data_IF_399506882859
#
_entry.id   IF_399506882859
#
_cell.length_a   1.000
_cell.length_b   1.000
_cell.length_c   1.000
_cell.angle_alpha   90.00
_cell.angle_beta   90.00
_cell.angle_gamma   90.00
#
_symmetry.space_group_name_H-M   'P 1'
#
loop_
_entity.id
_entity.type
_entity.pdbx_description
1 polymer ?
#
# COMPACT_ATOMS: atom_id res chain seq x y z
N UNK A 1 -15.51 -20.23 11.02
CA UNK A 1 -14.28 -19.74 11.59
C UNK A 1 -14.62 -17.87 12.24
N UNK A 2 -14.18 -17.33 13.25
CA UNK A 2 -14.42 -16.00 13.82
C UNK A 2 -13.09 -15.48 14.09
N UNK A 3 -12.98 -14.00 13.43
CA UNK A 3 -11.94 -13.48 13.28
C UNK A 3 -11.98 -12.35 14.12
N UNK A 4 -11.74 -12.25 14.80
CA UNK A 4 -11.12 -10.79 15.86
C UNK A 4 -10.51 -9.78 15.47
N UNK A 5 -10.52 -8.66 14.79
CA UNK A 5 -9.31 -7.67 14.36
C UNK A 5 -8.86 -6.54 15.23
N UNK A 6 -8.10 -6.00 15.68
CA UNK A 6 -7.40 -4.78 16.21
C UNK A 6 -6.39 -4.48 15.37
N UNK A 7 -5.83 -3.24 15.34
CA UNK A 7 -5.03 -2.21 14.70
C UNK A 7 -4.11 -1.22 16.24
N UNK A 8 -3.38 -0.49 15.49
CA UNK A 8 -3.10 0.72 16.81
C UNK A 8 -4.21 1.86 17.10
N UNK A 9 -3.97 2.34 18.42
CA UNK A 9 -5.02 2.63 18.84
C UNK A 9 -5.74 4.22 18.13
N UNK A 10 -4.79 4.59 17.28
CA UNK A 10 -5.36 5.92 16.42
C UNK A 10 -5.59 5.36 14.97
N UNK A 11 -5.50 4.78 14.47
CA UNK A 11 -5.69 3.59 13.21
C UNK A 11 -7.24 4.66 12.37
N UNK A 12 -8.01 4.70 13.41
CA UNK A 12 -9.08 4.77 12.40
C UNK A 12 -9.79 6.57 12.85
N UNK A 13 -8.43 7.67 13.70
CA UNK A 13 -8.73 8.63 13.83
C UNK A 13 -8.39 9.05 12.52
N UNK A 14 -7.49 8.97 11.76
CA UNK A 14 -7.13 9.33 10.45
C UNK A 14 -6.98 8.90 9.18
N UNK A 15 -8.48 8.99 8.82
CA UNK A 15 -9.35 8.13 7.58
C UNK A 15 -8.40 8.26 6.43
N UNK A 16 -7.79 9.19 6.02
CA UNK A 16 -7.21 9.65 4.76
C UNK A 16 -6.01 8.56 4.66
N UNK A 17 -5.49 7.56 5.52
CA UNK A 17 -4.42 6.51 5.48
C UNK A 17 -4.27 5.59 4.51
N UNK A 18 -3.28 4.83 3.86
CA UNK A 18 -3.27 3.59 2.69
C UNK A 18 -3.48 2.45 3.99
N UNK A 19 -3.31 2.98 5.45
CA UNK A 19 -3.33 1.71 5.98
C UNK A 19 -5.20 1.71 7.08
N UNK A 20 -5.42 2.37 6.98
CA UNK A 20 -7.36 2.60 6.98
C UNK A 20 -7.51 1.69 6.08
N UNK A 21 -7.48 2.23 4.57
CA UNK A 21 -8.02 1.77 4.07
C UNK A 21 -7.98 -0.25 3.69
N UNK A 22 -6.47 0.03 3.87
CA UNK A 22 -6.13 -2.10 4.07
C UNK A 22 -7.36 -2.40 5.29
N UNK A 23 -7.37 -2.20 6.04
CA UNK A 23 -7.86 -2.82 7.51
C UNK A 23 -8.93 -2.61 6.53
N UNK A 24 -10.13 -1.97 6.45
CA UNK A 24 -11.06 -1.62 6.00
C UNK A 24 -11.56 -2.71 4.90
N UNK A 25 -10.74 -2.46 4.05
CA UNK A 25 -11.14 -3.43 2.62
C UNK A 25 -10.55 -4.43 3.00
N UNK A 26 -9.79 -5.41 3.64
CA UNK A 26 -9.35 -7.13 3.93
C UNK A 26 -10.69 -7.21 4.80
N UNK A 27 -10.54 -6.63 5.45
CA UNK A 27 -12.24 -7.08 6.58
C UNK A 27 -13.31 -7.30 5.43
N UNK A 28 -13.82 -6.54 4.83
CA UNK A 28 -15.13 -6.55 3.82
C UNK A 28 -14.79 -7.72 2.84
N UNK A 29 -13.54 -7.68 2.17
CA UNK A 29 -13.22 -8.94 1.43
C UNK A 29 -13.36 -10.42 2.25
N UNK A 30 -13.05 -10.62 3.67
CA UNK A 30 -12.74 -11.99 4.49
C UNK A 30 -14.17 -12.13 5.00
N UNK A 31 -15.32 -11.14 5.13
CA UNK A 31 -16.83 -11.30 4.80
C UNK A 31 -17.64 -11.58 3.91
N UNK A 32 -17.28 -10.79 2.68
CA UNK A 32 -17.56 -11.26 1.37
C UNK A 32 -17.26 -12.53 1.22
N UNK A 33 -15.71 -13.23 1.37
CA UNK A 33 -16.07 -14.27 0.90
C UNK A 33 -16.43 -15.54 2.56
N UNK A 34 -17.25 -15.15 3.37
CA UNK A 34 -18.42 -15.70 4.07
C UNK A 34 -17.25 -16.09 5.85
N UNK A 35 -16.56 -15.21 6.10
CA UNK A 35 -15.96 -15.33 7.19
C UNK A 35 -16.75 -13.81 8.20
N UNK A 36 -16.99 -14.76 9.32
CA UNK A 36 -17.38 -13.58 10.44
C UNK A 36 -15.65 -13.18 10.99
N UNK A 37 -15.74 -11.76 10.82
CA UNK A 37 -14.53 -11.08 10.89
C UNK A 37 -15.76 -9.59 12.24
N UNK A 38 -15.32 -9.18 13.44
CA UNK A 38 -16.15 -8.39 14.00
C UNK A 38 -14.63 -7.41 14.38
N UNK A 39 -14.68 -6.46 14.67
CA UNK A 39 -13.51 -5.22 15.37
C UNK A 39 -13.36 -5.53 16.75
N UNK A 40 -12.41 -5.30 17.68
CA UNK A 40 -12.29 -5.26 18.70
C UNK A 40 -13.05 -3.68 19.53
N UNK A 41 -13.95 -4.26 20.02
CA UNK A 41 -14.18 -3.32 20.90
C UNK A 41 -13.67 -3.71 22.62
N UNK A 42 -12.89 -2.89 23.57
CA UNK A 42 -12.28 -2.98 24.88
C UNK A 42 -13.60 -3.27 25.67
N UNK A 43 -14.61 -2.56 25.55
CA UNK A 43 -15.85 -3.17 26.94
C UNK A 43 -16.52 -3.31 26.50
N UNK A 44 -16.26 -4.38 25.10
CA UNK A 44 -17.67 -5.49 25.45
C UNK A 44 -16.99 -6.58 24.26
N UNK A 45 -16.21 -7.16 23.71
CA UNK A 45 -15.63 -8.05 22.84
C UNK A 45 -14.80 -8.77 23.94
N UNK A 46 -15.47 -10.11 24.37
CA UNK A 46 -14.49 -11.50 24.61
C UNK A 46 -13.64 -11.76 23.45
N UNK A 47 -12.73 -12.07 23.53
CA UNK A 47 -11.39 -12.92 22.89
C UNK A 47 -11.66 -14.14 22.99
N UNK A 48 -11.92 -14.82 23.71
CA UNK A 48 -12.48 -15.98 23.70
C UNK A 48 -13.55 -17.00 22.93
N UNK A 49 -14.30 -15.65 22.35
CA UNK A 49 -15.14 -16.04 21.00
C UNK A 49 -14.98 -16.27 19.99
N UNK A 50 -13.63 -16.39 19.52
CA UNK A 50 -13.04 -16.09 18.30
C UNK A 50 -11.83 -17.04 18.19
N UNK A 51 -11.40 -17.49 17.21
CA UNK A 51 -10.32 -18.75 16.69
C UNK A 51 -9.28 -17.87 16.54
N UNK A 52 -9.40 -16.78 15.59
CA UNK A 52 -8.05 -16.06 15.95
C UNK A 52 -8.13 -14.68 15.90
N UNK A 53 -7.12 -13.88 16.38
CA UNK A 53 -6.79 -12.17 16.44
C UNK A 53 -5.86 -12.36 15.55
N UNK A 54 -6.35 -11.17 14.78
CA UNK A 54 -6.00 -10.62 13.64
C UNK A 54 -5.42 -9.17 14.01
N UNK A 55 -3.90 -9.27 13.95
CA UNK A 55 -3.71 -7.70 14.18
C UNK A 55 -3.35 -7.09 12.78
N UNK A 56 -3.54 -5.66 12.81
CA UNK A 56 -2.38 -5.23 11.63
C UNK A 56 -1.61 -3.53 12.25
N UNK A 57 -0.31 -3.68 11.43
CA UNK A 57 0.53 -3.00 12.11
C UNK A 57 1.50 -3.41 13.30
N UNK A 58 2.65 -3.55 13.11
CA UNK A 58 3.63 -3.89 14.20
C UNK A 58 3.72 -2.93 14.90
N UNK A 59 3.00 -2.59 16.05
CA UNK A 59 2.63 -1.43 17.27
C UNK A 59 2.74 -1.75 18.64
N UNK A 60 3.92 -0.91 19.21
CA UNK A 60 3.64 -1.18 21.07
C UNK A 60 2.05 -1.00 21.39
N UNK A 61 1.20 -0.37 20.92
CA UNK A 61 -0.19 -0.21 21.27
C UNK A 61 -1.15 -1.75 21.33
N UNK A 62 -0.17 -2.60 20.76
CA UNK A 62 -1.14 -3.98 20.02
C UNK A 62 -0.46 -5.13 21.41
N UNK A 63 0.81 -4.78 22.13
CA UNK A 63 1.46 -5.66 23.27
C UNK A 63 0.29 -6.36 24.20
N UNK A 64 -0.65 -5.30 24.25
CA UNK A 64 -0.96 -6.16 25.96
C UNK A 64 -2.27 -7.05 25.53
N UNK A 65 -2.72 -6.46 24.20
CA UNK A 65 -3.69 -7.86 23.47
C UNK A 65 -3.24 -8.68 23.22
N UNK A 66 -2.18 -8.76 22.54
CA UNK A 66 -1.46 -10.05 21.90
C UNK A 66 -0.77 -10.95 22.80
N UNK A 67 -0.30 -10.39 23.84
CA UNK A 67 -0.26 -11.61 24.98
C UNK A 67 -1.65 -11.64 25.41
N UNK A 68 -2.52 -10.88 25.96
CA UNK A 68 -3.41 -12.00 26.66
C UNK A 68 -4.19 -12.66 25.44
N UNK A 69 -3.94 -12.44 24.34
CA UNK A 69 -4.80 -13.46 23.54
C UNK A 69 -3.69 -14.76 23.78
N UNK A 70 -2.58 -14.76 23.34
CA UNK A 70 -1.74 -16.03 23.43
C UNK A 70 -1.59 -16.79 25.00
N UNK A 71 -1.88 -15.98 26.01
CA UNK A 71 -2.22 -16.86 27.25
C UNK A 71 -3.18 -17.25 27.54
N UNK A 72 -5.04 -17.04 26.66
CA UNK A 72 -5.64 -17.74 26.14
C UNK A 72 -5.73 -18.64 25.38
N UNK A 73 -4.68 -19.33 24.78
CA UNK A 73 -4.28 -20.23 23.86
C UNK A 73 -4.97 -19.56 22.45
N UNK A 74 -5.38 -18.17 22.07
CA UNK A 74 -5.47 -17.95 20.33
C UNK A 74 -4.97 -17.51 19.84
N UNK A 75 -5.18 -18.07 18.49
CA UNK A 75 -4.19 -17.72 17.37
C UNK A 75 -4.21 -16.19 16.73
N UNK A 76 -3.14 -15.89 17.13
CA UNK A 76 -2.64 -15.13 16.27
C UNK A 76 -1.78 -14.46 15.36
N UNK A 77 -2.34 -13.49 14.00
CA UNK A 77 -1.58 -13.03 13.06
C UNK A 77 -1.94 -11.57 12.73
N UNK A 78 -0.20 -11.65 12.21
CA UNK A 78 0.40 -10.17 12.56
C UNK A 78 0.06 -9.75 10.86
N UNK A 79 -0.68 -8.54 10.21
CA UNK A 79 -0.36 -7.81 9.35
C UNK A 79 0.83 -6.95 9.45
N UNK A 80 2.00 -7.03 9.21
CA UNK A 80 3.08 -6.75 9.94
C UNK A 80 3.26 -4.71 9.51
N UNK A 81 3.40 -4.29 8.34
CA UNK A 81 2.78 -2.84 7.24
C UNK A 81 4.25 -2.35 7.93
N UNK A 82 5.67 -2.86 8.16
CA UNK A 82 6.99 -2.14 8.05
C UNK A 82 7.59 -1.55 7.16
N UNK A 83 8.01 -0.39 7.33
CA UNK A 83 8.67 0.54 6.62
C UNK A 83 9.73 0.35 6.51
N UNK A 84 10.31 -0.34 5.41
CA UNK A 84 11.37 -0.93 4.80
C UNK A 84 12.43 0.25 4.37
N UNK A 85 13.47 0.45 5.32
CA UNK A 85 14.60 1.15 5.46
C UNK A 85 16.10 0.24 5.72
N UNK A 86 16.83 1.12 6.58
CA UNK A 86 18.73 0.79 6.82
C UNK A 86 18.40 -0.44 7.99
N UNK A 87 17.39 -0.74 8.45
CA UNK A 87 17.17 -1.58 9.51
C UNK A 87 18.50 -0.84 10.48
N UNK A 88 19.32 -0.46 10.77
CA UNK A 88 20.62 -0.14 11.39
C UNK A 88 20.00 -0.05 12.79
N UNK A 89 19.16 0.72 13.03
CA UNK A 89 18.69 1.32 14.44
C UNK A 89 17.81 -0.10 15.83
N UNK A 90 16.87 -1.00 14.48
CA UNK A 90 16.88 -2.20 14.80
C UNK A 90 17.49 -3.49 15.59
N UNK A 91 18.25 -3.28 14.71
CA UNK A 91 20.32 -4.16 14.61
C UNK A 91 20.49 -3.78 15.88
N UNK A 92 20.63 -2.53 15.97
CA UNK A 92 21.26 -2.17 17.26
C UNK A 92 20.52 -2.35 18.95
N UNK A 93 19.29 -2.31 18.57
CA UNK A 93 18.27 -2.52 19.99
C UNK A 93 18.14 -3.88 19.92
N UNK A 94 18.11 -5.14 19.10
CA UNK A 94 18.49 -6.32 18.54
C UNK A 94 19.45 -6.67 19.78
N UNK A 95 20.66 -6.50 19.26
CA UNK A 95 22.06 -6.62 20.19
C UNK A 95 22.22 -6.44 21.85
N UNK A 96 21.04 -5.35 22.22
CA UNK A 96 21.66 -4.86 23.50
C UNK A 96 20.09 -5.06 24.21
N UNK A 97 19.11 -6.15 23.32
CA UNK A 97 18.22 -6.75 24.26
C UNK A 97 18.16 -7.70 25.32
N UNK A 98 19.04 -8.01 25.31
CA UNK A 98 19.24 -8.95 26.66
C UNK A 98 19.49 -7.95 27.78
N UNK A 99 19.85 -6.79 27.58
CA UNK A 99 19.97 -5.30 29.04
C UNK A 99 18.90 -5.18 29.63
N UNK A 100 18.66 -5.03 31.15
CA UNK A 100 17.53 -4.99 31.61
C UNK A 100 16.95 -3.62 31.85
N UNK A 101 17.03 -3.03 30.15
CA UNK A 101 16.11 -1.98 30.05
C UNK A 101 15.12 -2.31 28.65
N UNK A 102 13.96 -1.30 29.10
CA UNK A 102 13.07 -1.95 28.60
C UNK A 102 13.18 -0.56 27.36
N UNK A 103 12.81 -1.12 26.26
CA UNK A 103 13.04 -0.08 24.77
C UNK A 103 11.74 -0.55 24.06
N UNK A 104 10.96 0.52 23.67
CA UNK A 104 10.20 0.06 22.12
C UNK A 104 10.29 -1.09 21.25
N UNK A 105 11.65 -1.08 20.91
CA UNK A 105 11.93 -2.44 20.18
C UNK A 105 11.91 -3.02 20.45
N UNK A 106 12.52 -3.61 21.96
CA UNK A 106 12.36 -4.75 22.75
C UNK A 106 11.24 -5.09 22.83
N UNK A 107 10.05 -4.66 22.89
CA UNK A 107 8.60 -5.03 23.08
C UNK A 107 8.46 -5.72 21.14
N UNK A 108 8.33 -4.77 20.20
CA UNK A 108 8.15 -5.00 19.09
C UNK A 108 8.65 -6.61 18.54
N UNK A 109 10.06 -6.58 19.20
CA UNK A 109 10.75 -7.88 19.02
C UNK A 109 10.23 -9.27 19.85
N UNK A 110 9.21 -8.98 20.94
CA UNK A 110 8.29 -9.66 21.78
C UNK A 110 7.26 -10.16 20.74
N UNK A 111 6.72 -8.86 20.15
CA UNK A 111 5.27 -8.97 19.58
C UNK A 111 5.34 -9.57 17.73
N UNK A 112 6.50 -9.29 17.26
CA UNK A 112 6.52 -10.53 16.31
C UNK A 112 7.05 -11.43 16.55
N UNK A 113 7.67 -12.00 17.62
CA UNK A 113 7.70 -13.46 17.77
C UNK A 113 6.57 -14.57 18.51
N UNK A 114 5.93 -13.64 19.52
CA UNK A 114 5.08 -14.29 20.30
C UNK A 114 3.70 -14.74 18.97
N UNK A 115 3.30 -14.35 17.90
CA UNK A 115 2.39 -14.28 16.71
C UNK A 115 2.79 -15.54 16.57
N UNK A 116 1.65 -16.07 15.67
CA UNK A 116 1.67 -17.42 15.13
C UNK A 116 2.21 -17.00 14.00
N UNK A 117 1.85 -15.90 12.96
CA UNK A 117 2.16 -16.31 11.38
C UNK A 117 2.06 -14.40 11.51
N UNK A 118 3.40 -13.98 10.57
CA UNK A 118 3.38 -12.62 9.94
C UNK A 118 2.78 -12.47 8.43
N UNK A 119 1.99 -11.26 8.32
CA UNK A 119 1.81 -11.36 7.03
C UNK A 119 2.57 -9.70 6.54
N UNK A 120 3.31 -10.20 5.18
CA UNK A 120 4.19 -8.84 5.04
C UNK A 120 3.56 -8.89 3.72
N UNK A 121 3.56 -7.34 2.86
CA UNK A 121 2.85 -7.44 1.76
C UNK A 121 4.02 -7.73 0.82
N UNK A 122 5.23 -7.45 0.59
CA UNK A 122 6.43 -7.96 -0.37
C UNK A 122 7.16 -9.17 0.12
N UNK A 123 8.05 -9.36 -0.83
CA UNK A 123 9.05 -10.03 -0.59
C UNK A 123 10.02 -9.71 0.15
N UNK A 124 10.56 -7.67 -0.25
CA UNK A 124 11.54 -6.81 0.37
C UNK A 124 11.16 -7.01 1.81
N UNK A 125 9.93 -6.99 2.31
CA UNK A 125 8.99 -6.08 3.69
C UNK A 125 9.41 -7.51 4.10
N UNK A 126 9.27 -9.28 3.66
CA UNK A 126 9.49 -10.34 4.50
C UNK A 126 10.85 -10.60 4.99
N UNK A 127 11.69 -10.38 3.81
CA UNK A 127 13.75 -10.16 4.14
C UNK A 127 13.77 -9.15 5.24
N UNK A 128 13.00 -8.08 5.56
CA UNK A 128 13.35 -6.84 6.01
C UNK A 128 12.83 -7.95 7.38
N UNK A 129 12.11 -8.38 7.49
CA UNK A 129 11.41 -8.74 8.72
C UNK A 129 12.08 -9.81 9.66
N UNK A 130 12.15 -10.90 8.30
CA UNK A 130 13.29 -11.92 9.09
C UNK A 130 14.40 -11.61 9.38
N UNK A 131 15.21 -10.54 8.82
CA UNK A 131 16.60 -10.38 9.23
C UNK A 131 16.62 -9.26 9.89
N UNK A 132 16.03 -8.21 10.50
CA UNK A 132 16.10 -7.24 11.31
C UNK A 132 15.43 -7.58 12.73
N UNK A 133 13.99 -7.90 12.61
CA UNK A 133 13.03 -8.59 13.70
C UNK A 133 13.38 -9.94 13.89
N UNK A 134 14.38 -10.70 13.52
CA UNK A 134 14.56 -12.05 13.41
C UNK A 134 13.57 -12.95 13.98
N UNK A 135 12.40 -12.79 12.96
CA UNK A 135 11.37 -14.22 12.69
C UNK A 135 11.89 -14.87 11.89
N UNK A 136 11.32 -16.32 12.11
CA UNK A 136 11.60 -17.39 11.60
C UNK A 136 10.89 -17.39 10.25
N UNK A 137 11.20 -17.60 8.90
CA UNK A 137 11.11 -17.61 7.53
C UNK A 137 9.36 -18.30 7.17
N UNK A 138 9.14 -19.20 7.81
CA UNK A 138 8.09 -20.22 7.52
C UNK A 138 6.93 -19.46 8.78
N UNK A 139 7.23 -18.48 9.19
CA UNK A 139 6.26 -17.74 10.14
C UNK A 139 5.90 -16.56 9.30
N UNK A 140 6.90 -16.18 7.78
CA UNK A 140 6.69 -15.22 7.38
C UNK A 140 5.73 -15.10 6.14
N UNK A 141 4.58 -15.03 5.54
CA UNK A 141 3.53 -15.09 4.65
C UNK A 141 3.71 -13.59 3.81
N UNK A 142 3.74 -13.75 2.35
CA UNK A 142 3.65 -12.79 1.47
C UNK A 142 1.92 -12.51 0.85
N UNK A 143 1.24 -11.66 1.24
CA UNK A 143 0.31 -11.53 0.76
C UNK A 143 0.24 -9.81 0.58
N UNK A 144 0.03 -9.60 -0.50
CA UNK A 144 -0.48 -8.07 -0.83
C UNK A 144 -1.35 -7.59 -0.40
N UNK A 145 -1.55 -6.00 -1.06
CA UNK A 145 -2.55 -5.47 -0.72
C UNK A 145 -3.36 -5.60 -1.91
N UNK A 146 -5.12 -6.24 -1.57
CA UNK A 146 -5.74 -5.79 -2.41
C UNK A 146 -6.25 -4.44 -3.36
N UNK A 147 -6.97 -4.32 -4.64
CA UNK A 147 -7.23 -2.54 -5.02
C UNK A 147 -8.63 -3.38 -5.32
N UNK A 148 -9.44 -2.15 -5.43
CA UNK A 148 -10.42 -1.80 -6.26
C UNK A 148 -10.68 -1.95 -7.83
N UNK A 149 -11.40 -2.59 -8.74
CA UNK A 149 -11.72 -2.30 -9.33
C UNK A 149 -12.61 -0.88 -9.86
N UNK A 150 -12.05 0.05 -10.81
CA UNK A 150 -12.44 1.16 -11.46
C UNK A 150 -13.22 0.93 -12.18
N UNK A 151 -14.59 1.07 -12.12
CA UNK A 151 -15.32 0.41 -13.47
C UNK A 151 -16.75 1.45 -13.49
N UNK A 152 -16.16 2.67 -14.79
CA UNK A 152 -17.16 4.25 -14.61
C UNK A 152 -16.97 4.44 -16.25
N UNK A 153 -17.82 5.33 -16.84
CA UNK A 153 -18.03 5.92 -18.13
C UNK A 153 -17.79 7.08 -18.01
N UNK A 154 -17.50 7.71 -16.71
CA UNK A 154 -17.74 9.11 -16.61
C UNK A 154 -16.29 9.68 -17.68
N UNK A 155 -16.91 11.10 -17.87
CA UNK A 155 -15.82 11.90 -18.62
C UNK A 155 -15.39 13.26 -18.03
N UNK A 156 -16.15 13.18 -16.53
CA UNK A 156 -15.69 14.37 -15.94
C UNK A 156 -14.34 15.22 -16.07
N UNK A 157 -13.31 14.38 -15.97
CA UNK A 157 -11.97 14.53 -15.77
C UNK A 157 -11.68 15.18 -16.94
N UNK A 158 -12.30 15.47 -18.07
CA UNK A 158 -12.22 16.06 -19.47
C UNK A 158 -12.71 17.64 -19.43
N UNK A 159 -14.07 17.99 -18.38
CA UNK A 159 -14.20 18.96 -18.00
C UNK A 159 -13.54 20.17 -17.51
N UNK A 160 -12.71 19.25 -16.44
CA UNK A 160 -11.85 19.94 -15.10
C UNK A 160 -10.42 20.15 -16.38
N UNK A 161 -10.08 19.25 -17.16
CA UNK A 161 -9.15 19.65 -18.19
C UNK A 161 -9.61 20.78 -18.87
N UNK A 162 -10.82 21.01 -19.11
CA UNK A 162 -11.31 22.35 -20.18
C UNK A 162 -11.21 21.38 -22.01
N UNK A 163 -10.68 20.09 -22.13
CA UNK A 163 -10.64 19.67 -23.09
C UNK A 163 -10.37 17.72 -23.50
N UNK A 164 -10.37 17.02 -23.63
CA UNK A 164 -10.44 15.40 -24.31
C UNK A 164 -9.50 15.46 -25.06
N UNK A 165 -8.33 14.99 -24.34
CA UNK A 165 -6.94 14.59 -25.02
C UNK A 165 -6.60 13.63 -24.17
N UNK A 166 -5.26 12.89 -24.89
CA UNK A 166 -4.69 12.05 -24.23
C UNK A 166 -3.91 12.55 -23.27
N UNK A 167 -3.83 12.04 -21.75
CA UNK A 167 -2.85 12.26 -20.33
C UNK A 167 -1.93 11.46 -19.60
N UNK A 168 -0.96 11.73 -18.77
CA UNK A 168 -0.21 11.08 -17.87
C UNK A 168 -1.25 11.46 -16.59
N UNK A 169 -1.26 10.32 -15.58
CA UNK A 169 -1.89 10.86 -14.39
C UNK A 169 -1.29 10.43 -13.09
N UNK A 170 -0.92 11.56 -12.51
CA UNK A 170 -0.40 10.99 -10.92
C UNK A 170 -1.07 11.39 -10.36
N UNK A 171 -1.57 10.45 -8.89
CA UNK A 171 -2.47 10.33 -7.98
C UNK A 171 -1.67 10.06 -6.42
N UNK A 172 -1.59 11.19 -5.95
CA UNK A 172 -0.55 10.94 -4.57
C UNK A 172 -0.57 12.43 -3.92
N UNK A 173 -0.25 12.42 -2.74
CA UNK A 173 -0.34 13.37 -1.83
C UNK A 173 1.14 14.20 -2.65
N UNK A 174 0.77 15.88 -2.32
CA UNK A 174 1.91 16.25 -2.50
C UNK A 174 3.31 16.64 -1.28
N UNK A 175 4.72 15.36 -1.93
CA UNK A 175 5.56 15.85 -0.85
C UNK A 175 6.80 15.05 -1.40
N UNK A 176 8.28 15.73 -1.10
CA UNK A 176 9.01 15.83 -1.68
C UNK A 176 9.57 14.12 -2.29
N UNK A 177 9.25 12.65 -0.78
CA UNK A 177 8.96 11.81 -1.73
C UNK A 177 8.56 11.00 -2.48
N UNK A 178 7.16 11.89 -3.25
CA UNK A 178 6.58 11.43 -4.18
C UNK A 178 7.00 12.31 -5.81
N UNK A 179 7.86 13.19 -5.25
CA UNK A 179 8.35 13.21 -6.39
C UNK A 179 8.24 14.33 -7.54
N UNK A 180 6.91 14.70 -7.83
CA UNK A 180 5.89 15.21 -8.53
C UNK A 180 6.81 16.46 -8.96
N UNK A 181 8.13 17.28 -8.42
CA UNK A 181 8.57 18.47 -8.90
C UNK A 181 9.36 17.80 -10.10
N UNK A 182 10.04 16.48 -9.97
CA UNK A 182 10.84 16.35 -11.44
C UNK A 182 9.90 15.45 -12.49
N UNK A 183 8.86 15.40 -11.98
CA UNK A 183 7.67 15.01 -13.22
C UNK A 183 7.68 16.35 -13.85
N UNK A 184 7.31 17.23 -13.29
CA UNK A 184 6.45 18.96 -13.62
C UNK A 184 7.96 19.53 -14.47
N UNK A 185 9.01 19.05 -13.67
CA UNK A 185 10.31 19.56 -14.95
C UNK A 185 10.78 18.60 -15.93
N UNK A 186 10.35 17.94 -15.97
CA UNK A 186 10.55 16.75 -17.01
C UNK A 186 9.67 17.72 -18.41
N UNK A 187 8.01 17.35 -17.90
CA UNK A 187 7.10 17.34 -18.84
C UNK A 187 6.46 18.71 -18.80
N UNK A 188 6.69 19.79 -18.41
CA UNK A 188 6.61 21.53 -18.68
C UNK A 188 7.01 21.72 -19.87
N UNK A 189 6.15 22.20 -20.52
CA UNK A 189 6.61 22.63 -22.07
C UNK A 189 7.10 21.28 -23.37
N UNK A 190 5.90 19.76 -22.49
CA UNK A 190 5.88 19.56 -23.41
C UNK A 190 4.74 19.08 -24.41
N UNK A 191 4.50 18.63 -25.11
CA UNK A 191 3.36 18.03 -25.76
C UNK A 191 2.17 16.75 -25.10
N UNK A 192 3.16 16.25 -23.98
CA UNK A 192 2.02 15.32 -22.90
C UNK A 192 2.11 16.16 -22.11
N UNK A 193 0.40 15.95 -22.07
CA UNK A 193 -0.42 16.00 -20.79
C UNK A 193 -0.35 15.68 -19.85
N UNK A 194 -0.24 16.49 -18.36
CA UNK A 194 -0.24 15.52 -17.04
C UNK A 194 -0.87 16.31 -16.03
N UNK A 195 -1.68 15.35 -15.71
CA UNK A 195 -2.43 15.87 -14.30
C UNK A 195 -2.51 14.89 -13.10
N UNK A 196 -2.06 15.88 -12.43
CA UNK A 196 -1.74 15.75 -10.93
C UNK A 196 -3.02 15.91 -9.75
N UNK A 197 -3.43 14.65 -9.09
CA UNK A 197 -4.60 14.70 -7.87
C UNK A 197 -4.02 14.26 -7.11
N UNK A 198 -4.33 15.45 -6.15
CA UNK A 198 -3.92 15.24 -5.12
C UNK A 198 -3.86 16.52 -4.21
N UNK A 199 -3.35 16.62 -2.78
CA UNK A 199 -3.05 18.08 -2.25
C UNK A 199 -1.90 17.50 -1.22
N UNK A 200 -1.59 19.36 -0.92
CA UNK A 200 -0.50 19.77 -0.01
C UNK A 200 -0.39 18.57 1.28
N UNK A 201 0.73 18.17 1.71
CA UNK A 201 0.70 17.70 2.99
C UNK A 201 1.22 18.25 4.07
N UNK A 202 0.44 18.17 5.14
CA UNK A 202 0.35 18.79 6.15
C UNK A 202 2.02 19.18 6.94
N UNK A 203 2.89 18.02 6.45
CA UNK A 203 4.20 17.69 7.30
C UNK A 203 5.21 18.32 5.93
N UNK A 204 4.97 18.87 4.43
CA UNK A 204 5.22 19.61 3.82
C UNK A 204 4.80 20.62 3.06
N UNK A 205 3.58 21.35 3.70
CA UNK A 205 3.15 22.41 3.29
C UNK A 205 3.58 23.40 1.84
N UNK A 206 4.60 23.39 1.82
CA UNK A 206 5.12 24.54 0.82
C UNK A 206 5.69 23.74 -0.27
N UNK A 207 5.66 22.15 -0.05
CA UNK A 207 6.12 21.48 -1.50
C UNK A 207 5.01 21.98 -2.67
N UNK A 208 3.75 21.57 -2.34
CA UNK A 208 2.44 21.86 -3.62
C UNK A 208 2.96 23.12 -3.49
N UNK A 209 3.17 24.31 -3.30
CA UNK A 209 3.08 25.60 -3.46
C UNK A 209 4.49 25.79 -4.31
N UNK A 210 5.31 24.77 -4.47
CA UNK A 210 7.00 25.09 -5.26
C UNK A 210 6.75 24.24 -6.30
N UNK A 211 6.03 23.58 -6.80
CA UNK A 211 5.01 22.24 -7.72
C UNK A 211 4.45 23.01 -8.49
N UNK A 212 3.74 24.16 -7.92
CA UNK A 212 2.42 25.03 -8.66
C UNK A 212 3.30 25.88 -9.35
N UNK A 213 4.63 26.61 -8.45
CA UNK A 213 5.75 27.86 -9.15
C UNK A 213 6.45 27.12 -10.22
N UNK A 214 6.90 25.79 -10.16
CA UNK A 214 7.99 25.49 -10.91
C UNK A 214 7.09 25.25 -12.07
N UNK A 215 5.67 24.50 -12.40
CA UNK A 215 4.83 24.70 -13.56
C UNK A 215 4.69 25.86 -14.33
N UNK A 216 4.68 27.18 -13.46
CA UNK A 216 4.49 28.15 -14.07
C UNK A 216 3.77 28.58 -15.53
N UNK A 217 2.51 27.90 -14.77
CA UNK A 217 1.43 28.01 -15.82
C UNK A 217 1.46 27.51 -17.29
N UNK A 218 2.30 26.55 -16.99
CA UNK A 218 2.43 25.49 -18.52
C UNK A 218 1.37 25.19 -18.95
N UNK A 219 0.42 24.97 -20.09
CA UNK A 219 -0.72 24.74 -20.45
C UNK A 219 -1.30 23.27 -20.55
N UNK A 220 -0.61 22.36 -19.71
CA UNK A 220 -0.13 21.00 -20.32
C UNK A 220 -0.03 19.99 -19.11
N UNK A 221 0.40 21.17 -17.82
CA UNK A 221 0.38 20.60 -16.37
C UNK A 221 -0.91 20.99 -15.55
N UNK A 222 -1.85 20.05 -15.25
CA UNK A 222 -3.26 20.19 -14.18
C UNK A 222 -3.25 19.71 -12.90
N UNK A 223 -3.42 20.69 -12.30
CA UNK A 223 -3.55 20.67 -10.86
C UNK A 223 -4.93 20.27 -10.39
N UNK A 224 -5.71 19.33 -9.76
CA UNK A 224 -6.95 18.77 -9.89
C UNK A 224 -7.44 19.56 -8.10
N UNK A 225 -6.29 19.50 -7.44
CA UNK A 225 -6.51 19.21 -5.74
C UNK A 225 -6.49 17.73 -4.79
N UNK A 226 -6.80 17.55 -3.73
CA UNK A 226 -7.55 16.81 -3.45
C UNK A 226 -8.65 15.97 -3.50
N UNK A 227 -9.10 14.74 -4.16
CA UNK A 227 -10.42 14.42 -4.44
C UNK A 227 -10.65 12.89 -3.48
N UNK A 228 -11.64 12.43 -2.63
CA UNK A 228 -11.54 11.09 -1.69
C UNK A 228 -11.98 9.71 -3.00
N UNK A 229 -11.07 8.77 -2.55
CA UNK A 229 -11.77 7.67 -3.17
C UNK A 229 -12.71 7.14 -3.63
N UNK A 230 -13.92 7.62 -3.33
CA UNK A 230 -15.31 7.73 -4.08
C UNK A 230 -15.66 8.85 -4.89
N UNK A 231 -14.44 9.13 -5.45
CA UNK A 231 -14.87 10.53 -6.34
C UNK A 231 -15.04 10.18 -7.70
N UNK A 232 -16.44 10.48 -8.52
CA UNK A 232 -16.48 10.68 -9.18
C UNK A 232 -15.17 11.01 -10.65
N UNK A 233 -14.55 12.38 -10.38
CA UNK A 233 -13.42 12.48 -11.48
C UNK A 233 -12.64 11.51 -11.00
N UNK A 234 -12.36 11.44 -9.35
CA UNK A 234 -10.94 10.67 -9.22
C UNK A 234 -11.30 9.10 -10.38
N UNK A 235 -12.30 8.92 -10.03
CA UNK A 235 -12.44 7.36 -11.46
C UNK A 235 -12.25 7.90 -12.67
N UNK A 236 -13.19 8.61 -13.02
CA UNK A 236 -13.09 9.52 -14.25
C UNK A 236 -11.66 9.22 -14.84
N UNK A 237 -10.67 9.65 -13.81
CA UNK A 237 -9.34 10.68 -13.76
C UNK A 237 -8.42 9.06 -14.32
N UNK A 238 -8.57 7.99 -13.94
CA UNK A 238 -8.36 6.87 -13.58
C UNK A 238 -8.70 5.94 -15.11
N UNK A 239 -9.72 6.05 -15.48
CA UNK A 239 -10.06 4.96 -16.31
C UNK A 239 -9.83 5.89 -17.86
N UNK A 240 -9.86 7.37 -17.98
CA UNK A 240 -8.94 8.04 -18.87
C UNK A 240 -8.07 8.28 -19.09
N UNK A 241 -6.88 7.78 -18.05
CA UNK A 241 -5.57 8.11 -18.12
C UNK A 241 -4.87 7.56 -19.38
N UNK A 242 -4.42 7.86 -20.04
CA UNK A 242 -3.21 7.18 -20.92
C UNK A 242 -1.54 6.08 -20.54
N UNK A 243 -1.53 6.97 -19.71
CA UNK A 243 -0.47 6.66 -18.52
C UNK A 243 -0.49 6.94 -17.46
N UNK A 244 -0.31 5.72 -16.55
CA UNK A 244 -0.26 6.01 -14.88
C UNK A 244 1.05 6.69 -14.54
N UNK A 245 1.45 7.90 -13.94
CA UNK A 245 2.98 7.97 -13.25
C UNK A 245 2.88 7.63 -11.90
N UNK A 246 3.77 6.97 -11.56
CA UNK A 246 4.81 6.83 -9.67
C UNK A 246 6.05 7.19 -9.97
N UNK A 247 5.84 8.32 -9.08
CA UNK A 247 7.40 8.94 -9.81
C UNK A 247 8.16 8.89 -8.00
N UNK A 248 7.60 8.44 -6.98
CA UNK A 248 8.09 8.40 -5.46
C UNK A 248 9.49 7.72 -5.54
N UNK A 249 10.58 8.46 -4.74
CA UNK A 249 11.25 7.31 -4.53
C UNK A 249 11.42 6.30 -3.53
N UNK A 250 9.91 6.41 -2.65
CA UNK A 250 10.13 5.17 -1.49
C UNK A 250 8.62 4.77 -1.40
N UNK A 251 8.18 3.68 -1.78
CA UNK A 251 6.60 3.36 -1.73
C UNK A 251 6.64 2.24 -0.68
N UNK A 252 5.57 1.88 0.22
CA UNK A 252 4.96 0.33 0.84
C UNK A 252 4.74 -0.43 -0.33
N UNK A 253 4.09 -0.14 -0.98
CA UNK A 253 3.00 -0.88 -2.03
C UNK A 253 2.86 -0.16 -3.37
N UNK A 254 2.13 0.74 -2.89
CA UNK A 254 1.75 0.97 -4.43
C UNK A 254 0.35 1.19 -5.55
N UNK A 255 -0.73 1.12 -4.63
CA UNK A 255 -2.49 0.86 -4.62
C UNK A 255 -2.15 1.68 -6.05
N UNK A 256 -2.06 3.05 -6.13
CA UNK A 256 -2.82 3.87 -7.17
C UNK A 256 -1.84 3.36 -8.38
N UNK A 257 -0.40 2.53 -8.61
CA UNK A 257 -0.16 1.73 -9.64
C UNK A 257 -1.41 0.87 -9.83
N UNK A 258 -1.76 -0.02 -9.02
CA UNK A 258 -1.93 -1.29 -9.34
C UNK A 258 -4.15 -0.59 -9.93
N UNK A 259 -4.88 -0.03 -9.28
CA UNK A 259 -5.60 0.82 -9.62
C UNK A 259 -5.62 1.24 -10.99
N UNK A 260 -4.53 1.64 -11.24
CA UNK A 260 -4.30 2.52 -12.60
C UNK A 260 -3.92 1.90 -13.86
N UNK A 261 -3.58 0.56 -13.42
CA UNK A 261 -3.58 -0.65 -14.64
C UNK A 261 -4.29 -0.79 -14.98
N UNK A 262 -5.17 -1.38 -13.69
CA UNK A 262 -6.71 -2.05 -13.92
C UNK A 262 -7.67 -1.51 -14.59
N UNK A 263 -7.61 -0.06 -13.81
CA UNK A 263 -8.23 0.95 -15.06
C UNK A 263 -7.96 1.23 -16.56
N UNK A 264 -6.93 0.65 -16.85
CA UNK A 264 -6.22 0.59 -18.21
C UNK A 264 -4.93 1.31 -19.22
N UNK A 265 -4.88 1.98 -17.82
CA UNK A 265 -3.49 2.99 -18.22
C UNK A 265 -2.25 2.30 -18.37
N UNK A 266 -0.72 2.70 -19.40
CA UNK A 266 0.05 2.25 -19.30
C UNK A 266 1.34 2.95 -18.19
N UNK A 267 1.72 1.71 -17.41
CA UNK A 267 2.60 2.58 -16.14
C UNK A 267 3.68 2.70 -16.86
N UNK A 268 3.94 4.23 -15.84
CA UNK A 268 5.68 4.73 -15.93
C UNK A 268 6.17 5.27 -14.67
N UNK A 269 6.77 4.29 -14.28
CA UNK A 269 6.79 4.09 -12.98
C UNK A 269 8.66 4.12 -12.28
N UNK A 270 8.93 4.79 -10.86
CA UNK A 270 9.79 4.79 -10.35
C UNK A 270 10.85 3.08 -10.37
N UNK A 271 11.85 3.46 -10.92
CA UNK A 271 12.55 1.75 -10.64
C UNK A 271 12.93 1.35 -8.80
N UNK A 272 12.59 1.94 -8.12
CA UNK A 272 12.88 1.75 -6.88
C UNK A 272 11.75 1.30 -6.16
N UNK A 273 10.49 0.94 -6.60
CA UNK A 273 9.34 0.84 -6.32
C UNK A 273 9.46 -0.82 -5.51
N UNK A 274 8.73 -0.89 -4.31
CA UNK A 274 8.71 -2.95 -4.08
C UNK A 274 7.93 -3.27 -5.00
N UNK A 275 7.03 -2.98 -5.61
CA UNK A 275 5.98 -3.54 -6.55
C UNK A 275 6.64 -3.98 -7.71
N UNK A 276 7.76 -3.62 -8.30
CA UNK A 276 8.68 -4.40 -9.56
C UNK A 276 8.88 -5.87 -9.22
N UNK A 277 9.17 -6.39 -7.75
CA UNK A 277 9.69 -7.63 -7.44
C UNK A 277 8.27 -8.80 -7.62
N UNK A 278 6.87 -8.09 -7.73
CA UNK A 278 5.55 -8.90 -8.26
C UNK A 278 6.26 -9.42 -10.04
N UNK A 279 6.16 -10.75 -10.52
CA UNK A 279 6.09 -10.83 -11.59
C UNK A 279 6.10 -10.46 -12.92
N UNK A 280 4.16 -9.89 -12.76
CA UNK A 280 3.50 -9.07 -13.85
C UNK A 280 4.07 -7.57 -13.57
N UNK A 281 5.08 -6.88 -13.09
CA UNK A 281 5.55 -5.57 -12.96
C UNK A 281 7.16 -5.62 -13.80
N UNK A 282 7.53 -7.27 -14.42
CA UNK A 282 9.13 -7.39 -14.89
C UNK A 282 9.31 -6.65 -16.03
N UNK A 283 8.17 -6.44 -17.21
CA UNK A 283 8.10 -5.79 -18.12
C UNK A 283 7.76 -4.19 -18.50
N UNK A 284 6.97 -3.60 -17.34
CA UNK A 284 6.91 -2.28 -17.19
C UNK A 284 7.79 -1.25 -17.13
N UNK A 285 7.41 -0.19 -18.03
CA UNK A 285 8.41 0.80 -18.27
C UNK A 285 8.69 1.64 -16.96
N UNK A 286 9.82 1.62 -16.60
CA UNK A 286 10.57 2.49 -15.16
C UNK A 286 11.45 3.19 -15.72
N UNK A 287 11.16 4.35 -14.89
CA UNK A 287 12.57 5.54 -15.10
C UNK A 287 13.25 5.82 -13.70
N UNK A 288 14.47 6.55 -13.61
CA UNK A 288 15.34 6.70 -12.57
C UNK A 288 14.51 8.16 -11.84
N UNK A 289 13.93 7.91 -10.75
CA UNK A 289 13.14 9.01 -10.14
C UNK A 289 14.12 10.31 -10.13
N UNK A 290 15.55 10.42 -10.03
CA UNK A 290 16.16 11.56 -9.62
C UNK A 290 16.69 11.85 -10.77
N UNK A 291 16.50 11.28 -12.22
CA UNK A 291 16.61 11.65 -13.39
C UNK A 291 15.95 12.41 -14.60
N UNK A 292 15.46 13.59 -14.70
CA UNK A 292 14.68 13.94 -15.07
C UNK A 292 14.50 13.93 -16.80
N UNK A 293 15.52 13.89 -17.58
CA UNK A 293 15.57 13.12 -18.49
C UNK A 293 14.95 11.73 -18.65
N UNK A 294 15.39 10.83 -18.19
CA UNK A 294 14.93 9.36 -18.34
C UNK A 294 13.48 9.67 -17.60
N UNK A 295 13.05 10.58 -16.57
CA UNK A 295 11.37 10.10 -16.58
C UNK A 295 10.24 11.30 -18.37
N UNK A 296 11.07 11.76 -18.48
CA UNK A 296 10.48 12.49 -19.81
C UNK A 296 10.58 11.58 -20.91
N UNK A 297 11.64 10.90 -21.01
CA UNK A 297 11.96 9.50 -21.84
C UNK A 297 11.04 8.41 -21.86
N UNK A 298 10.57 8.21 -20.75
CA UNK A 298 9.69 6.78 -20.54
C UNK A 298 8.73 7.22 -20.27
N UNK A 299 8.04 8.75 -20.09
CA UNK A 299 6.74 8.93 -20.08
C UNK A 299 6.11 9.16 -21.50
N UNK A 300 6.95 9.64 -22.11
CA UNK A 300 6.95 9.89 -23.27
C UNK A 300 6.61 8.25 -24.56
N UNK A 301 7.26 7.51 -23.97
CA UNK A 301 7.54 6.28 -24.64
C UNK A 301 6.37 5.15 -23.98
N UNK A 302 5.79 5.67 -22.67
CA UNK A 302 4.42 5.12 -22.12
C UNK A 302 3.59 5.73 -22.83
N UNK A 303 3.01 6.52 -23.28
CA UNK A 303 2.47 7.48 -24.44
C UNK A 303 1.85 6.85 -25.37
N UNK A 304 3.19 6.42 -25.94
CA UNK A 304 2.75 5.66 -27.28
C UNK A 304 2.51 4.50 -27.16
N UNK A 305 2.59 3.79 -25.93
CA UNK A 305 2.28 2.48 -26.40
C UNK A 305 1.01 1.90 -26.50
N UNK A 306 0.65 0.74 -26.78
CA UNK A 306 -0.95 0.35 -26.92
C UNK A 306 -1.45 -0.18 -25.45
N UNK A 307 -3.08 0.28 -25.46
CA UNK A 307 -3.62 -1.01 -23.97
C UNK A 307 -2.78 -2.26 -23.66
N UNK A 308 -2.47 -2.56 -22.86
CA UNK A 308 -1.64 -3.82 -22.60
C UNK A 308 -2.83 -4.74 -21.98
N UNK A 309 -3.52 -5.46 -22.49
CA UNK A 309 -5.15 -6.27 -21.57
C UNK A 309 -4.21 -7.65 -20.93
N UNK A 310 -3.04 -8.08 -21.14
CA UNK A 310 -2.50 -8.92 -20.59
C UNK A 310 -1.89 -8.39 -19.46
N UNK A 311 -0.97 -7.72 -19.51
CA UNK A 311 -1.07 -6.67 -18.00
C UNK A 311 -2.10 -6.39 -17.09
N UNK A 312 -3.12 -6.00 -17.72
CA UNK A 312 -4.22 -5.83 -16.57
C UNK A 312 -4.80 -6.62 -15.98
N UNK A 313 -5.12 -7.95 -16.58
CA UNK A 313 -5.58 -9.71 -16.30
C UNK A 313 -4.58 -9.56 -15.15
N UNK A 314 -3.80 -10.34 -15.51
CA UNK A 314 -2.50 -10.37 -14.63
C UNK A 314 -2.35 -9.75 -13.50
N UNK A 315 -2.90 -8.39 -13.15
CA UNK A 315 -2.46 -7.53 -12.21
C UNK A 315 -4.27 -7.42 -11.72
N UNK A 316 -5.40 -7.51 -12.23
CA UNK A 316 -6.61 -8.43 -11.27
C UNK A 316 -6.61 -9.72 -10.69
N UNK A 317 -5.98 -10.45 -11.42
CA UNK A 317 -5.51 -11.97 -11.10
C UNK A 317 -4.75 -11.74 -9.54
N UNK A 318 -4.01 -11.18 -9.17
CA UNK A 318 -2.71 -10.85 -8.60
C UNK A 318 -3.76 -10.08 -7.62
N UNK A 319 -4.18 -9.23 -7.94
CA UNK A 319 -4.67 -7.92 -6.58
C UNK A 319 -5.85 -8.02 -6.33
N UNK A 320 -6.82 -8.79 -6.92
CA UNK A 320 -8.32 -8.76 -6.70
C UNK A 320 -8.22 -9.21 -5.31
N UNK A 321 -9.11 -8.67 -4.23
CA UNK A 321 -9.87 -8.21 -3.30
C UNK A 321 -10.03 -10.38 -2.79
N UNK A 322 -10.97 -10.57 -3.76
CA UNK A 322 -11.12 -12.26 -3.75
C UNK A 322 -10.14 -13.38 -3.62
N UNK A 323 -8.82 -12.95 -4.16
CA UNK A 323 -7.71 -13.95 -4.30
C UNK A 323 -7.09 -13.15 -2.80
N UNK A 324 -7.06 -12.29 -2.18
CA UNK A 324 -6.35 -11.73 -0.86
C UNK A 324 -7.39 -12.31 0.04
N UNK A 325 -8.52 -12.22 -0.08
CA UNK A 325 -9.18 -13.19 0.88
C UNK A 325 -8.93 -14.31 1.19
N UNK A 326 -8.60 -15.12 -0.11
CA UNK A 326 -7.95 -16.63 -0.22
C UNK A 326 -6.85 -17.16 0.35
N UNK A 327 -6.23 -15.93 0.11
CA UNK A 327 -4.64 -15.90 0.61
C UNK A 327 -4.32 -15.93 2.27
N UNK A 328 -5.18 -14.89 2.93
CA UNK A 328 -5.66 -15.00 4.26
C UNK A 328 -6.19 -15.78 4.96
N UNK A 329 -7.59 -17.05 3.90
CA UNK A 329 -8.18 -17.97 4.82
C UNK A 329 -7.04 -19.10 5.02
N UNK A 330 -6.59 -19.27 3.74
CA UNK A 330 -5.19 -19.97 3.52
C UNK A 330 -4.37 -20.11 4.81
N UNK A 331 -3.83 -18.95 4.97
CA UNK A 331 -2.82 -19.01 6.32
C UNK A 331 -3.64 -18.94 7.66
N UNK A 332 -5.29 -18.61 7.73
CA UNK A 332 -5.91 -18.83 8.84
C UNK A 332 -5.77 -20.05 9.40
N UNK A 333 -5.79 -20.92 8.41
CA UNK A 333 -6.23 -22.43 8.19
C UNK A 333 -4.91 -23.12 8.49
N UNK A 334 -3.90 -22.95 8.07
CA UNK A 334 -2.70 -23.29 8.40
C UNK A 334 -2.32 -23.27 9.82
N UNK A 335 -2.80 -21.88 10.52
CA UNK A 335 -2.30 -21.61 11.42
C UNK A 335 -3.04 -22.06 12.63
N UNK A 336 -4.34 -22.36 11.96
CA UNK A 336 -4.95 -23.09 13.31
C UNK A 336 -5.18 -24.49 13.53
N UNK A 337 -4.51 -25.33 12.34
CA UNK A 337 -4.58 -26.99 12.19
C UNK A 337 -2.72 -26.86 12.79
N UNK A 338 -2.03 -26.25 13.15
CA UNK A 338 -0.73 -26.70 13.78
C UNK A 338 -0.74 -27.08 14.93
N UNK A 339 -2.02 -26.59 15.76
CA UNK A 339 -2.51 -27.35 17.31
C UNK A 339 -2.71 -28.51 17.18
N UNK A 340 -3.42 -29.36 16.19
CA UNK A 340 -3.74 -30.94 15.78
C UNK A 340 -2.16 -31.68 16.22
N UNK A 341 -1.05 -31.24 15.35
CA UNK A 341 0.05 -31.78 15.40
C UNK A 341 0.84 -31.88 16.42
N UNK A 342 0.59 -31.23 17.75
CA UNK A 342 1.45 -31.34 18.84
C UNK A 342 0.60 -31.43 19.90
N UNK A 343 -0.15 -32.42 20.07
CA UNK A 343 -1.34 -32.42 20.87
C UNK A 343 -1.19 -34.31 20.78
#
# INVERSE_FOLDING_TARGET
MKILVNTYDTAFQNVAGGIHSRIVKTVEALRNAGITVDYFDKFKTRIEDYDILQVFMLDVTNFNLIKYAKDKGLKVVLSAVVTVGSGKNIDFYWRIRKLPIMTTYKLLFQEARMVDAIIAETEIERAFICGHYHVPKNKVYVVPNGADEIATKSRKIFDAIGRECAYALEVARFDPNKNQMNVIKALKNTDTEVVFIGGGDFTAPEYYNRCVEEAGGASNIHFIGWLDAGDELLQSAFVNAKVLISSSYHETFGLTIIEGIMAGATPAISSTLPILNYACFKECITFVPSDIQDIKRQVEKAMKQPKDENLMNEVRKTFSWLKIADEYMDIYRNVRDDTDSKS
#
